data_IF_470181802416
#
_entry.id   IF_470181802416
#
_cell.length_a   1.000
_cell.length_b   1.000
_cell.length_c   1.000
_cell.angle_alpha   90.00
_cell.angle_beta   90.00
_cell.angle_gamma   90.00
#
_symmetry.space_group_name_H-M   'P 1'
#
loop_
_entity.id
_entity.type
_entity.pdbx_description
1 polymer ?
#
# COMPACT_ATOMS: atom_id res chain seq x y z
N UNK A 1 -9.06 -22.16 -0.60
CA UNK A 1 -8.28 -20.72 -0.96
C UNK A 1 -9.55 -19.93 -0.39
N UNK A 2 -9.78 -19.24 0.58
CA UNK A 2 -10.85 -18.21 0.47
C UNK A 2 -9.59 -16.62 0.27
N UNK A 3 -9.84 -16.18 -1.21
CA UNK A 3 -9.88 -14.76 -1.45
C UNK A 3 -10.77 -14.21 -0.48
N UNK A 4 -10.00 -13.44 0.47
CA UNK A 4 -10.68 -12.19 1.32
C UNK A 4 -10.40 -11.15 0.20
N UNK A 5 -11.81 -10.60 0.24
CA UNK A 5 -12.48 -9.22 -0.68
C UNK A 5 -11.12 -8.46 0.27
N UNK A 6 -10.44 -8.35 -0.82
CA UNK A 6 -8.98 -6.64 -0.10
C UNK A 6 -10.09 -5.25 -0.65
N UNK A 7 -10.32 -4.60 0.13
CA UNK A 7 -11.07 -2.78 -0.61
C UNK A 7 -9.61 -2.02 -1.11
N UNK A 8 -9.51 -2.10 -2.09
CA UNK A 8 -8.45 -1.27 -2.90
C UNK A 8 -8.80 0.20 -3.41
N UNK A 9 -8.13 1.31 -2.97
CA UNK A 9 -8.28 2.29 -3.72
C UNK A 9 -7.38 2.81 -4.76
N UNK A 10 -7.70 3.16 -5.94
CA UNK A 10 -7.16 3.18 -7.14
C UNK A 10 -7.00 4.70 -7.41
N UNK A 11 -5.52 5.32 -7.25
CA UNK A 11 -5.82 6.60 -7.72
C UNK A 11 -4.54 6.60 -8.78
N UNK A 12 -4.42 7.79 -9.62
CA UNK A 12 -3.58 8.29 -10.77
C UNK A 12 -2.42 8.62 -9.86
N UNK A 13 -1.17 8.39 -10.04
CA UNK A 13 -0.14 8.72 -9.56
C UNK A 13 0.16 10.30 -9.15
N UNK A 14 -0.23 11.21 -10.20
CA UNK A 14 -0.09 12.58 -10.31
C UNK A 14 -1.41 13.27 -9.60
N UNK A 15 -2.15 11.99 -9.34
CA UNK A 15 -3.89 12.86 -8.52
C UNK A 15 -3.48 13.58 -7.19
N UNK A 16 -4.04 15.17 -6.53
CA UNK A 16 -2.93 15.84 -5.42
C UNK A 16 -3.31 14.68 -4.34
N UNK A 17 -4.03 13.94 -4.22
CA UNK A 17 -4.58 13.33 -3.39
C UNK A 17 -3.60 11.49 -3.03
N UNK A 18 -3.05 11.28 -3.93
CA UNK A 18 -2.61 9.84 -3.86
C UNK A 18 -1.28 10.04 -2.91
N UNK A 19 -0.60 11.46 -3.00
CA UNK A 19 0.42 11.05 -1.43
C UNK A 19 -0.47 11.14 0.35
N UNK A 20 -1.34 12.05 0.13
CA UNK A 20 -1.76 11.92 1.32
C UNK A 20 -2.68 10.75 1.86
N UNK A 21 -3.55 10.18 0.97
CA UNK A 21 -3.64 8.60 0.90
C UNK A 21 -3.07 7.76 1.06
N UNK A 22 -2.12 7.43 0.47
CA UNK A 22 -0.38 6.31 0.67
C UNK A 22 -0.08 6.45 2.25
N UNK A 23 0.05 8.08 2.77
CA UNK A 23 0.44 7.98 3.51
C UNK A 23 -0.65 7.79 5.05
N UNK A 24 -1.47 7.93 4.38
CA UNK A 24 -3.10 7.74 5.94
C UNK A 24 -3.58 6.12 5.68
N UNK A 25 -2.97 5.61 4.84
CA UNK A 25 -3.23 3.93 4.89
C UNK A 25 -2.02 3.40 4.96
N UNK A 26 -0.49 3.68 4.94
CA UNK A 26 0.33 2.92 5.30
C UNK A 26 0.29 3.71 7.44
N UNK A 27 0.14 4.78 7.65
CA UNK A 27 -0.18 4.84 9.19
C UNK A 27 -1.04 3.53 9.94
N UNK A 28 -2.27 3.73 9.28
CA UNK A 28 -3.06 2.56 9.11
C UNK A 28 -3.04 1.15 9.65
N UNK A 29 -1.24 0.85 9.24
CA UNK A 29 -1.06 -0.68 8.65
C UNK A 29 -1.68 -1.30 7.62
N UNK A 30 -1.88 -0.40 7.04
CA UNK A 30 -2.35 -0.57 5.39
C UNK A 30 -1.03 -0.71 4.40
N UNK A 31 -1.43 -1.18 3.49
CA UNK A 31 -0.24 -1.56 2.13
C UNK A 31 -0.95 -0.65 0.83
N UNK A 32 0.65 0.12 0.33
CA UNK A 32 0.47 0.50 -0.81
C UNK A 32 1.12 0.13 -2.36
N UNK A 33 0.01 0.03 -3.01
CA UNK A 33 1.04 -0.24 -4.43
C UNK A 33 1.53 0.99 -5.15
N UNK A 34 2.88 1.23 -5.22
CA UNK A 34 3.15 2.34 -6.07
C UNK A 34 4.13 2.28 -7.04
N UNK A 35 3.86 2.69 -8.33
CA UNK A 35 5.03 3.03 -9.33
C UNK A 35 6.38 3.85 -9.21
N UNK A 36 7.51 2.65 -10.09
CA UNK A 36 8.80 3.21 -10.19
C UNK A 36 9.00 3.57 -11.85
N UNK A 37 10.35 3.80 -12.03
CA UNK A 37 10.75 3.71 -13.04
C UNK A 37 10.87 2.23 -13.44
N UNK A 38 11.40 1.59 -12.75
CA UNK A 38 11.29 0.05 -12.80
C UNK A 38 10.39 -1.09 -12.64
N UNK A 39 9.77 -1.43 -11.33
CA UNK A 39 8.74 -1.98 -11.32
C UNK A 39 7.98 -1.33 -10.27
N UNK A 40 6.96 -1.89 -10.52
CA UNK A 40 5.51 -1.25 -9.01
C UNK A 40 6.35 -1.97 -7.56
N UNK A 41 6.16 -0.92 -6.60
CA UNK A 41 7.25 -1.19 -5.41
C UNK A 41 5.24 -1.59 -4.30
N UNK A 42 5.39 -2.82 -3.78
CA UNK A 42 4.48 -2.30 -2.12
C UNK A 42 4.91 -2.39 -0.97
N UNK A 43 4.82 -1.51 -0.57
CA UNK A 43 4.88 -0.39 0.48
C UNK A 43 3.86 -1.16 1.91
N UNK A 44 4.66 -0.98 3.01
CA UNK A 44 4.29 -1.05 4.39
C UNK A 44 5.18 0.23 5.02
N UNK A 45 4.78 0.39 6.09
CA UNK A 45 5.33 1.09 7.29
C UNK A 45 6.45 0.30 8.04
N UNK A 46 7.92 0.96 7.49
CA UNK A 46 9.07 -0.04 7.11
C UNK A 46 9.46 -0.17 9.14
N UNK A 47 8.79 0.41 10.05
CA UNK A 47 8.65 0.35 11.59
C UNK A 47 8.13 -0.80 12.06
N UNK A 48 6.93 -0.73 11.55
CA UNK A 48 6.15 -2.15 12.03
C UNK A 48 6.17 -3.78 11.48
N UNK A 49 6.90 -4.25 12.35
CA UNK A 49 6.99 -6.17 11.92
C UNK A 49 5.66 -6.81 11.05
N UNK A 50 4.65 -6.21 12.03
CA UNK A 50 3.74 -6.72 11.77
C UNK A 50 2.50 -6.58 10.34
N UNK A 51 2.84 -5.00 10.31
CA UNK A 51 2.13 -4.80 8.95
C UNK A 51 3.54 -5.39 7.63
N UNK A 52 4.60 -5.17 7.92
CA UNK A 52 5.62 -5.93 6.67
C UNK A 52 5.20 -6.94 6.98
N UNK A 53 5.06 -8.43 7.62
CA UNK A 53 4.21 -9.45 7.18
C UNK A 53 3.43 -9.50 6.41
N UNK A 54 2.57 -8.70 5.82
CA UNK A 54 1.32 -8.61 5.51
C UNK A 54 1.74 -8.51 4.06
N UNK A 55 2.85 -8.27 3.75
CA UNK A 55 3.38 -8.12 2.15
C UNK A 55 3.54 -9.63 1.41
N UNK A 56 4.05 -10.72 2.64
CA UNK A 56 3.77 -12.15 2.23
C UNK A 56 2.69 -13.11 2.32
N UNK A 57 1.52 -12.55 2.53
CA UNK A 57 0.85 -13.03 2.97
C UNK A 57 0.12 -13.66 1.28
#
# INVERSE_FOLDING_TARGET
MHLTKVDTLILPADHPDALPQALQILQNGGLVAFPTDTVYGLGALAFDAAVIEKIYE
#
